data_IF_239919157857
#
_entry.id   IF_239919157857
#
_cell.length_a   1.000
_cell.length_b   1.000
_cell.length_c   1.000
_cell.angle_alpha   90.00
_cell.angle_beta   90.00
_cell.angle_gamma   90.00
#
_symmetry.space_group_name_H-M   'P 1'
#
loop_
_entity.id
_entity.type
_entity.pdbx_description
1 polymer ?
#
# COMPACT_ATOMS: atom_id res chain seq x y z
N UNK A 1 16.10 18.83 1.74
CA UNK A 1 14.76 18.86 2.83
C UNK A 1 15.86 17.86 4.16
N UNK A 2 15.40 17.72 4.87
CA UNK A 2 15.57 17.16 5.93
C UNK A 2 14.88 15.41 5.56
N UNK A 3 15.74 14.73 6.08
CA UNK A 3 15.74 13.40 5.50
C UNK A 3 13.70 12.46 6.47
N UNK A 4 13.76 13.26 7.25
CA UNK A 4 12.40 12.61 8.31
C UNK A 4 11.13 13.21 7.01
N UNK A 5 11.47 14.60 6.84
CA UNK A 5 10.32 15.06 5.74
C UNK A 5 9.96 14.70 4.72
N UNK A 6 11.45 13.74 4.05
CA UNK A 6 11.29 13.34 3.03
C UNK A 6 10.17 12.25 2.73
N UNK A 7 10.67 11.71 3.81
CA UNK A 7 9.76 10.07 4.45
C UNK A 7 8.68 10.25 4.74
N UNK A 8 8.13 11.28 5.48
CA UNK A 8 6.86 11.68 5.62
C UNK A 8 6.16 11.82 4.39
N UNK A 9 6.67 13.08 3.42
CA UNK A 9 6.43 12.91 2.07
C UNK A 9 5.82 11.85 1.44
N UNK A 10 7.11 11.45 1.18
CA UNK A 10 6.69 10.03 0.22
C UNK A 10 5.27 8.69 0.75
N UNK A 11 5.40 8.61 2.40
CA UNK A 11 4.43 8.44 2.98
C UNK A 11 3.08 8.81 2.21
N UNK A 12 2.56 10.14 2.62
CA UNK A 12 1.56 11.16 2.65
C UNK A 12 1.36 11.03 0.90
N UNK A 13 2.41 11.14 0.13
CA UNK A 13 2.05 10.87 -1.40
C UNK A 13 1.65 9.55 -1.68
N UNK A 14 2.11 8.10 -0.87
CA UNK A 14 1.42 6.77 -1.42
C UNK A 14 0.08 6.98 -0.78
N UNK A 15 0.45 7.27 0.61
CA UNK A 15 -1.32 7.17 0.63
C UNK A 15 -2.65 8.05 -0.23
N UNK A 16 -1.94 9.21 -0.53
CA UNK A 16 -3.11 9.78 -1.31
C UNK A 16 -3.48 8.69 -3.00
N UNK A 17 -2.04 8.20 -3.59
CA UNK A 17 -2.49 7.68 -4.78
C UNK A 17 -2.86 6.00 -4.47
N UNK A 18 -3.00 5.66 -3.00
CA UNK A 18 -3.20 4.71 -2.29
C UNK A 18 -4.93 4.32 -2.34
N UNK A 19 -5.81 5.91 -1.63
CA UNK A 19 -7.09 6.28 -1.95
C UNK A 19 -7.77 6.11 -2.78
N UNK A 20 -6.41 6.88 -3.98
CA UNK A 20 -7.49 7.49 -5.37
C UNK A 20 -7.55 5.71 -5.96
N UNK A 21 -6.97 5.18 -6.17
CA UNK A 21 -7.17 3.70 -6.49
C UNK A 21 -7.64 2.99 -5.70
N UNK A 22 -7.99 3.19 -4.22
CA UNK A 22 -9.01 2.12 -3.66
C UNK A 22 -10.54 2.83 -3.95
N UNK A 23 -10.46 4.17 -4.15
CA UNK A 23 -11.76 4.86 -4.20
C UNK A 23 -12.10 4.25 -5.92
N UNK A 24 -11.57 4.20 -6.96
CA UNK A 24 -11.97 3.41 -8.23
C UNK A 24 -11.45 1.78 -8.33
N UNK A 25 -11.14 1.39 -7.48
CA UNK A 25 -11.52 -0.20 -7.22
C UNK A 25 -12.73 -0.32 -6.63
N UNK A 26 -13.09 0.42 -5.51
CA UNK A 26 -14.36 0.16 -4.89
C UNK A 26 -15.59 0.15 -5.49
N UNK A 27 -15.58 1.60 -6.43
CA UNK A 27 -16.54 2.03 -7.21
C UNK A 27 -17.01 0.37 -8.48
N UNK A 28 -15.51 0.20 -9.55
CA UNK A 28 -15.93 -1.25 -10.21
C UNK A 28 -16.48 -1.86 -9.27
N UNK A 29 -15.90 -2.92 -7.97
CA UNK A 29 -16.55 -3.57 -7.42
C UNK A 29 -18.04 -3.53 -7.42
N UNK A 30 -18.28 -2.24 -7.03
CA UNK A 30 -19.97 -2.08 -6.63
C UNK A 30 -20.82 -2.18 -7.87
N UNK A 31 -20.23 -1.87 -9.03
CA UNK A 31 -20.57 -1.89 -10.67
C UNK A 31 -20.67 -3.33 -11.31
N UNK A 32 -19.58 -3.99 -10.87
CA UNK A 32 -19.16 -5.06 -11.83
C UNK A 32 -20.65 -5.88 -10.82
N UNK A 33 -20.51 -5.88 -9.18
CA UNK A 33 -21.95 -6.84 -8.83
C UNK A 33 -23.21 -6.39 -8.81
N UNK A 34 -22.93 -4.94 -9.46
CA UNK A 34 -24.65 -5.33 -9.97
C UNK A 34 -24.98 -5.85 -11.43
N UNK A 35 -23.56 -6.22 -12.39
CA UNK A 35 -24.25 -6.39 -13.77
C UNK A 35 -24.23 -7.79 -13.64
N UNK A 36 -25.60 -8.27 -13.85
CA UNK A 36 -26.13 -9.70 -13.75
C UNK A 36 -25.29 -10.95 -14.96
N UNK A 37 -24.66 -10.16 -16.21
CA UNK A 37 -24.10 -10.83 -16.71
C UNK A 37 -22.92 -11.49 -15.83
N UNK A 38 -21.78 -10.65 -14.94
CA UNK A 38 -20.77 -10.63 -14.42
C UNK A 38 -21.20 -11.94 -13.21
N UNK A 39 -21.99 -11.49 -12.70
CA UNK A 39 -22.90 -12.92 -11.21
C UNK A 39 -22.87 -14.07 -12.10
N UNK A 40 -23.95 -13.58 -13.93
CA UNK A 40 -24.18 -15.03 -13.73
C UNK A 40 -22.72 -16.09 -14.33
N UNK A 41 -21.28 -15.35 -14.56
CA UNK A 41 -20.28 -15.92 -14.95
C UNK A 41 -19.63 -16.39 -13.69
N UNK A 42 -20.00 -15.48 -12.28
CA UNK A 42 -19.34 -15.74 -11.27
C UNK A 42 -19.49 -17.20 -10.98
N UNK A 43 -21.38 -17.42 -10.63
CA UNK A 43 -21.74 -18.40 -10.27
C UNK A 43 -21.46 -19.86 -11.15
N UNK A 44 -21.34 -19.47 -12.81
CA UNK A 44 -20.60 -20.76 -13.51
C UNK A 44 -19.22 -21.18 -13.37
N UNK A 45 -18.52 -20.37 -11.98
CA UNK A 45 -17.40 -20.90 -12.03
C UNK A 45 -17.38 -21.24 -10.19
N UNK A 46 -18.34 -21.64 -9.89
CA UNK A 46 -18.90 -21.82 -8.55
C UNK A 46 -18.04 -20.24 -7.21
N UNK A 47 -17.89 -19.69 -8.10
CA UNK A 47 -17.19 -18.60 -7.02
C UNK A 47 -18.81 -18.18 -6.27
N UNK A 48 -18.15 -17.92 -4.83
CA UNK A 48 -19.44 -16.61 -3.70
C UNK A 48 -19.25 -15.57 -3.99
N UNK A 49 -20.06 -15.22 -3.93
CA UNK A 49 -20.70 -13.64 -4.25
C UNK A 49 -20.90 -12.96 -3.09
N UNK A 50 -19.57 -12.67 -3.19
CA UNK A 50 -18.99 -11.82 -1.70
C UNK A 50 -20.07 -10.02 -1.98
N UNK A 51 -20.13 -9.58 -0.72
CA UNK A 51 -20.83 -8.52 -0.67
C UNK A 51 -19.88 -7.41 -0.56
N UNK A 52 -19.81 -6.14 -1.83
CA UNK A 52 -18.98 -5.10 -1.99
C UNK A 52 -18.34 -4.50 -0.76
N UNK A 53 -17.15 -4.51 -0.71
CA UNK A 53 -15.98 -3.88 0.34
C UNK A 53 -16.75 -2.48 0.76
N UNK A 54 -17.35 -2.21 -0.18
CA UNK A 54 -17.60 -0.67 -0.14
C UNK A 54 -16.27 0.17 -0.35
N UNK A 55 -17.03 1.56 -1.15
CA UNK A 55 -15.95 2.61 -1.66
C UNK A 55 -15.05 3.07 -0.06
N UNK A 56 -15.60 3.52 0.45
CA UNK A 56 -14.47 3.96 1.77
C UNK A 56 -14.04 3.06 1.99
N UNK A 57 -13.88 1.22 2.46
CA UNK A 57 -13.40 0.37 2.85
C UNK A 57 -12.06 -0.13 1.85
N UNK A 58 -12.09 0.14 0.69
CA UNK A 58 -11.78 0.11 0.04
C UNK A 58 -10.92 1.44 -0.49
N UNK A 59 -10.40 2.34 -0.25
CA UNK A 59 -10.25 3.28 -0.36
C UNK A 59 -9.07 3.53 1.31
N UNK A 60 -9.67 3.10 2.68
CA UNK A 60 -8.83 2.93 3.89
C UNK A 60 -7.60 1.60 3.31
N UNK A 61 -8.29 0.75 3.09
CA UNK A 61 -6.96 -0.42 2.45
C UNK A 61 -6.16 -0.54 1.15
N UNK A 62 -6.80 0.67 0.45
CA UNK A 62 -5.52 1.62 -0.50
C UNK A 62 -4.65 1.98 0.13
N UNK A 63 -4.93 2.87 0.90
CA UNK A 63 -3.99 3.84 1.68
C UNK A 63 -2.89 3.13 2.69
N UNK A 64 -3.66 1.78 3.42
CA UNK A 64 -2.99 0.90 4.10
C UNK A 64 -1.66 0.45 3.28
N UNK A 65 -1.91 -0.12 2.72
CA UNK A 65 -0.92 -0.93 1.20
C UNK A 65 -0.10 -0.08 0.53
N UNK A 66 -0.80 1.10 0.17
CA UNK A 66 0.36 1.77 -0.48
C UNK A 66 1.41 2.45 0.54
N UNK A 67 0.98 2.99 1.89
CA UNK A 67 1.69 3.89 2.61
C UNK A 67 2.49 2.63 3.22
N UNK A 68 2.27 1.60 3.17
CA UNK A 68 2.71 0.38 3.94
C UNK A 68 3.79 -0.18 2.89
N UNK A 69 3.51 -0.35 2.06
CA UNK A 69 4.93 -0.65 0.54
C UNK A 69 6.18 0.69 0.67
N UNK A 70 5.46 1.37 0.40
CA UNK A 70 6.52 3.16 0.87
C UNK A 70 7.35 2.65 2.02
N UNK A 71 6.48 2.46 3.03
CA UNK A 71 7.75 2.10 4.11
C UNK A 71 8.49 1.41 4.75
N UNK A 72 7.77 0.21 3.53
CA UNK A 72 8.52 -0.88 3.89
C UNK A 72 9.63 -0.92 2.84
N UNK A 73 9.80 -0.24 1.59
CA UNK A 73 10.17 0.29 0.53
C UNK A 73 11.76 1.16 1.27
N UNK A 74 11.17 2.27 2.44
CA UNK A 74 12.15 2.94 2.79
C UNK A 74 12.88 2.25 4.30
N UNK A 75 12.58 1.65 4.89
CA UNK A 75 13.25 0.29 5.58
C UNK A 75 14.21 -0.13 5.20
N UNK A 76 13.37 -1.18 3.65
CA UNK A 76 14.81 -1.49 2.96
C UNK A 76 15.64 -1.21 2.72
N UNK A 77 15.30 0.35 1.86
CA UNK A 77 16.72 0.54 1.54
C UNK A 77 17.43 1.49 2.52
N UNK A 78 17.47 1.62 3.53
CA UNK A 78 18.08 1.52 4.61
C UNK A 78 19.22 0.47 5.46
N UNK A 79 18.68 -0.70 4.79
CA UNK A 79 19.51 -2.22 5.11
C UNK A 79 20.05 -2.37 4.13
N UNK A 80 19.74 -2.30 2.40
CA UNK A 80 20.57 -2.63 1.75
C UNK A 80 20.99 -1.22 0.87
N UNK A 81 21.53 -0.39 1.57
CA UNK A 81 22.16 0.58 1.04
C UNK A 81 23.56 0.42 0.40
N UNK A 82 24.10 -0.41 1.55
CA UNK A 82 25.59 -0.97 1.12
C UNK A 82 25.66 -1.72 -0.32
N UNK A 83 24.90 -2.44 -0.67
CA UNK A 83 25.02 -3.30 -1.80
C UNK A 83 24.77 -2.42 -3.04
N UNK A 84 25.59 -3.30 -3.91
CA UNK A 84 25.77 -2.11 -5.50
C UNK A 84 23.90 -2.39 -6.01
N UNK A 85 23.57 -1.76 -6.82
CA UNK A 85 22.48 -1.57 -7.27
C UNK A 85 21.45 -2.77 -8.20
N UNK A 86 22.67 -3.34 -8.94
CA UNK A 86 22.02 -4.61 -9.05
C UNK A 86 21.87 -5.68 -8.10
N UNK A 87 22.18 -5.87 -7.03
CA UNK A 87 22.00 -6.98 -6.09
C UNK A 87 21.02 -6.21 -5.23
N UNK A 88 20.91 -5.24 -4.70
CA UNK A 88 19.57 -4.47 -4.50
C UNK A 88 18.49 -4.41 -4.77
N UNK A 89 18.17 -4.41 -6.53
CA UNK A 89 17.06 -4.98 -7.54
C UNK A 89 16.70 -6.33 -7.02
N UNK A 90 17.74 -7.30 -7.11
CA UNK A 90 17.30 -8.48 -7.41
C UNK A 90 17.29 -8.78 -5.30
N UNK A 91 17.59 -8.63 -4.70
CA UNK A 91 17.06 -8.68 -3.32
C UNK A 91 15.67 -7.93 -2.98
N UNK A 92 15.48 -6.83 -3.30
CA UNK A 92 14.08 -6.53 -3.26
C UNK A 92 12.87 -6.76 -4.10
N UNK A 93 13.40 -7.57 -5.22
CA UNK A 93 12.36 -8.30 -5.70
C UNK A 93 11.87 -9.84 -5.22
N UNK A 94 12.93 -10.45 -4.75
CA UNK A 94 12.48 -11.73 -3.86
C UNK A 94 12.13 -11.19 -2.36
N UNK A 95 12.58 -9.95 -1.73
CA UNK A 95 12.09 -9.77 -0.35
C UNK A 95 10.69 -9.18 -0.85
N UNK A 96 10.34 -8.26 -1.85
CA UNK A 96 9.07 -7.72 -1.86
C UNK A 96 7.74 -8.06 -1.12
N UNK A 97 7.16 -8.77 -0.63
CA UNK A 97 6.08 -9.82 0.18
C UNK A 97 6.56 -9.08 1.51
N UNK A 98 8.13 -9.48 1.92
CA UNK A 98 8.18 -9.33 3.42
C UNK A 98 8.39 -7.93 3.72
N UNK A 99 9.03 -7.13 3.35
CA UNK A 99 8.91 -5.88 3.45
C UNK A 99 7.77 -5.18 3.68
N UNK A 100 6.67 -5.29 2.64
CA UNK A 100 5.74 -4.45 2.19
C UNK A 100 5.00 -4.88 3.32
N UNK A 101 4.78 -6.57 4.44
CA UNK A 101 3.91 -7.23 5.01
C UNK A 101 4.43 -5.69 6.62
N UNK A 102 5.99 -5.98 6.76
CA UNK A 102 6.33 -5.45 7.24
C UNK A 102 6.25 -3.46 7.85
N UNK A 103 6.16 -3.02 6.21
CA UNK A 103 6.01 -1.96 6.44
C UNK A 103 4.17 -1.17 6.49
N UNK A 104 3.18 -2.56 5.45
CA UNK A 104 2.32 -2.45 6.41
C UNK A 104 1.82 -2.22 8.08
N UNK A 105 2.22 -2.94 8.56
CA UNK A 105 2.54 -3.20 10.09
C UNK A 105 2.94 -1.74 10.99
N UNK A 106 4.29 -1.65 10.28
CA UNK A 106 5.15 -0.22 10.87
C UNK A 106 4.87 0.99 10.59
N UNK A 107 3.78 1.42 9.48
CA UNK A 107 3.83 2.61 8.76
C UNK A 107 3.46 3.56 9.95
N UNK A 108 2.35 3.15 10.42
CA UNK A 108 1.58 4.11 11.62
C UNK A 108 2.96 4.72 12.84
N UNK A 109 3.88 3.34 13.58
CA UNK A 109 4.69 4.13 14.27
C UNK A 109 5.76 4.67 13.55
N UNK A 110 6.13 4.43 13.03
CA UNK A 110 7.24 4.94 11.94
C UNK A 110 6.97 6.25 11.05
N UNK A 111 5.71 6.71 10.68
CA UNK A 111 5.24 8.20 10.68
C UNK A 111 5.07 9.01 11.86
N UNK A 112 4.60 8.10 13.00
CA UNK A 112 4.66 9.25 14.52
C UNK A 112 6.12 9.26 14.68
N UNK A 113 6.88 8.39 14.13
CA UNK A 113 8.63 8.44 14.70
C UNK A 113 9.12 9.52 13.70
N UNK A 114 9.15 9.27 12.52
CA UNK A 114 9.82 10.80 11.89
C UNK A 114 8.83 12.09 12.43
N UNK A 115 7.79 12.12 12.29
CA UNK A 115 6.96 13.41 12.39
C UNK A 115 7.95 13.89 14.02
N UNK A 116 7.91 12.94 15.26
CA UNK A 116 8.56 13.58 16.59
C UNK A 116 10.01 13.83 16.43
N UNK A 117 10.46 13.07 15.39
CA UNK A 117 11.80 13.61 15.42
C UNK A 117 12.59 14.85 14.40
N UNK A 118 11.39 15.15 13.59
CA UNK A 118 10.97 16.37 12.76
C UNK A 118 11.16 17.85 13.72
N UNK A 119 10.02 17.73 14.49
CA UNK A 119 9.81 19.04 15.46
C UNK A 119 10.72 18.97 16.88
N UNK A 120 11.81 17.70 16.96
CA UNK A 120 12.85 18.30 18.01
C UNK A 120 14.09 18.90 17.26
N UNK A 121 14.38 18.62 15.62
CA UNK A 121 15.62 19.29 15.32
C UNK A 121 14.90 20.89 14.55
#
# INVERSE_FOLDING_TARGET
MKKELRHIIMIIVASVVGSIVGYILGKIQIQQLQDPDFIQQLMSHNMMIHEPIGVINSMLLGICIFSGVATGLIIYNHFTCKFTLATRMIIGILAFPFYSILGILGVIPYFIYNVVLLMKK
#
